data_IF_701810197156
#
_entry.id   IF_701810197156
#
_cell.length_a   1.000
_cell.length_b   1.000
_cell.length_c   1.000
_cell.angle_alpha   90.00
_cell.angle_beta   90.00
_cell.angle_gamma   90.00
#
_symmetry.space_group_name_H-M   'P 1'
#
loop_
_entity.id
_entity.type
_entity.pdbx_description
1 polymer ?
#
# COMPACT_ATOMS: atom_id res chain seq x y z
N UNK A 1 -49.43 34.82 -0.12
CA UNK A 1 -49.22 33.34 -0.49
C UNK A 1 -47.51 33.44 -0.64
N UNK A 2 -47.27 33.07 0.44
CA UNK A 2 -44.97 32.61 1.14
C UNK A 2 -45.18 32.00 -0.15
N UNK A 3 -44.51 32.00 -0.85
CA UNK A 3 -43.32 30.99 -1.71
C UNK A 3 -42.39 30.11 -0.47
N UNK A 4 -42.86 28.84 -0.30
CA UNK A 4 -41.56 28.49 0.05
C UNK A 4 -40.57 28.04 -1.17
N UNK A 5 -39.49 29.19 -1.04
CA UNK A 5 -38.19 28.57 -1.61
C UNK A 5 -37.99 27.49 -1.49
N UNK A 6 -38.39 26.66 -1.97
CA UNK A 6 -38.12 25.06 -1.74
C UNK A 6 -36.26 25.10 -1.49
N UNK A 7 -35.62 24.69 -0.51
CA UNK A 7 -34.70 25.01 -0.02
C UNK A 7 -33.48 24.25 -0.93
N UNK A 8 -32.64 24.69 -2.00
CA UNK A 8 -31.66 24.29 -2.45
C UNK A 8 -31.03 22.99 -1.66
N UNK A 9 -30.55 21.95 -2.64
CA UNK A 9 -30.43 21.23 -1.61
C UNK A 9 -28.57 21.52 -1.21
N UNK A 10 -27.90 22.70 -2.33
CA UNK A 10 -26.51 22.89 -1.51
C UNK A 10 -26.44 24.29 -0.15
N UNK A 11 -27.66 25.09 -0.54
CA UNK A 11 -27.90 25.77 0.41
C UNK A 11 -27.02 25.66 1.88
N UNK A 12 -27.53 24.35 2.25
CA UNK A 12 -26.67 24.07 4.03
C UNK A 12 -25.72 23.37 3.66
N UNK A 13 -24.77 23.01 2.57
CA UNK A 13 -23.45 22.27 2.46
C UNK A 13 -22.71 22.86 3.59
N UNK A 14 -21.48 22.52 3.74
CA UNK A 14 -20.43 22.52 4.78
C UNK A 14 -19.47 23.32 3.42
N UNK A 15 -18.44 24.62 3.87
CA UNK A 15 -17.92 24.94 3.53
C UNK A 15 -16.81 23.93 2.33
N UNK A 16 -16.39 22.61 2.95
CA UNK A 16 -15.39 21.94 2.31
C UNK A 16 -16.15 21.50 0.85
N UNK A 17 -17.36 21.07 0.72
CA UNK A 17 -18.60 21.04 -0.24
C UNK A 17 -17.72 21.95 -1.56
N UNK A 18 -17.55 23.24 -1.57
CA UNK A 18 -17.39 24.29 -2.61
C UNK A 18 -15.48 24.67 -2.68
N UNK A 19 -15.34 24.19 -3.93
CA UNK A 19 -14.07 24.38 -4.56
C UNK A 19 -13.74 26.02 -4.37
N UNK A 20 -14.19 26.79 -4.50
CA UNK A 20 -14.48 28.53 -4.20
C UNK A 20 -13.93 28.37 -2.90
N UNK A 21 -14.67 28.13 -1.80
CA UNK A 21 -14.40 28.06 0.07
C UNK A 21 -13.34 27.51 -0.03
N UNK A 22 -12.72 26.01 -0.59
CA UNK A 22 -11.68 25.34 -0.40
C UNK A 22 -10.28 26.49 -0.61
N UNK A 23 -10.29 26.35 -1.44
CA UNK A 23 -9.25 27.46 -2.42
C UNK A 23 -8.70 28.53 -1.05
N UNK A 24 -9.87 29.72 -0.43
CA UNK A 24 -10.20 30.37 -0.17
C UNK A 24 -9.05 30.43 1.54
N UNK A 25 -9.07 29.19 1.95
CA UNK A 25 -8.85 28.73 3.05
C UNK A 25 -7.10 28.67 3.59
N UNK A 26 -6.86 29.01 2.68
CA UNK A 26 -5.17 28.57 2.57
C UNK A 26 -4.14 27.33 2.83
N UNK A 27 -4.76 25.86 3.54
CA UNK A 27 -4.45 24.92 3.47
C UNK A 27 -5.38 24.28 2.67
N UNK A 28 -6.59 24.52 2.04
CA UNK A 28 -7.78 23.52 0.95
C UNK A 28 -8.50 22.87 2.13
N UNK A 29 -8.35 23.59 3.36
CA UNK A 29 -9.45 22.70 4.40
C UNK A 29 -8.94 21.48 4.45
N UNK A 30 -7.93 21.20 4.52
CA UNK A 30 -7.15 19.50 4.00
C UNK A 30 -7.77 18.25 5.57
N UNK A 31 -7.52 19.36 6.25
CA UNK A 31 -8.22 19.07 7.77
C UNK A 31 -9.79 18.37 7.48
N UNK A 32 -10.19 18.76 6.81
CA UNK A 32 -11.71 18.03 6.74
C UNK A 32 -12.11 16.87 5.49
N UNK A 33 -10.88 16.64 4.74
CA UNK A 33 -11.08 15.74 3.47
C UNK A 33 -11.72 14.53 3.88
N UNK A 34 -11.32 13.99 5.15
CA UNK A 34 -11.43 12.65 6.18
C UNK A 34 -12.66 12.98 7.07
N UNK A 35 -13.64 11.95 7.03
CA UNK A 35 -14.64 11.97 7.44
C UNK A 35 -14.52 10.35 7.79
N UNK A 36 -14.24 10.14 8.72
CA UNK A 36 -14.00 8.55 9.29
C UNK A 36 -15.42 7.79 9.23
N UNK A 37 -15.60 6.99 8.25
CA UNK A 37 -17.07 5.88 8.57
C UNK A 37 -16.54 5.02 9.42
N UNK A 38 -15.43 4.28 9.27
CA UNK A 38 -15.06 3.59 10.53
C UNK A 38 -14.06 4.16 11.42
N UNK A 39 -14.29 4.17 12.80
CA UNK A 39 -14.02 4.56 13.77
C UNK A 39 -12.93 3.74 15.04
N UNK A 40 -11.60 3.64 14.84
CA UNK A 40 -10.70 2.81 15.46
C UNK A 40 -10.06 2.78 16.63
N UNK A 41 -10.92 2.28 17.78
CA UNK A 41 -10.63 2.23 19.07
C UNK A 41 -9.61 1.96 19.44
N UNK A 42 -9.13 2.61 20.77
CA UNK A 42 -7.93 2.06 21.48
C UNK A 42 -8.02 0.16 21.70
N UNK A 43 -6.80 -0.57 21.25
CA UNK A 43 -6.74 -1.97 21.77
C UNK A 43 -7.16 -2.65 20.87
N UNK A 44 -7.25 -2.11 19.65
CA UNK A 44 -7.88 -3.00 18.19
C UNK A 44 -7.03 -3.00 17.75
N UNK A 45 -6.30 -4.28 17.10
CA UNK A 45 -5.73 -4.74 16.18
C UNK A 45 -5.98 -4.06 14.96
N UNK A 46 -4.76 -3.52 14.61
CA UNK A 46 -4.87 -2.70 13.28
C UNK A 46 -3.71 -3.73 12.19
N UNK A 47 -3.79 -4.36 11.41
CA UNK A 47 -3.28 -4.26 10.11
C UNK A 47 -3.05 -3.70 8.82
N UNK A 48 -1.64 -3.35 8.92
CA UNK A 48 -1.75 -2.81 7.47
C UNK A 48 -1.27 -3.56 6.05
N UNK A 49 -1.23 -3.36 4.76
CA UNK A 49 -0.98 -4.24 3.87
C UNK A 49 -0.94 -3.20 2.76
N UNK A 50 -0.33 -3.60 1.45
CA UNK A 50 -0.61 -3.24 0.00
C UNK A 50 0.82 -2.13 -0.56
N UNK A 51 0.56 -1.30 -0.99
CA UNK A 51 2.03 -0.68 -2.07
C UNK A 51 3.32 -0.05 -0.62
N UNK A 52 4.27 0.37 -1.25
CA UNK A 52 4.92 1.16 -0.79
C UNK A 52 4.81 2.41 0.46
N UNK A 53 3.38 2.81 0.20
CA UNK A 53 3.59 3.58 0.97
C UNK A 53 2.48 3.55 2.06
N UNK A 54 1.86 2.17 2.18
CA UNK A 54 1.44 1.61 3.67
C UNK A 54 2.19 1.62 4.68
N UNK A 55 4.01 1.27 4.37
CA UNK A 55 5.27 1.19 5.18
C UNK A 55 5.14 2.57 6.16
N UNK A 56 4.10 3.90 5.54
CA UNK A 56 4.10 4.85 6.04
C UNK A 56 3.23 5.06 7.60
N UNK A 57 2.28 4.24 6.94
CA UNK A 57 1.44 3.64 7.54
C UNK A 57 1.69 2.76 8.98
N UNK A 58 2.33 1.63 8.60
CA UNK A 58 2.89 0.71 9.49
C UNK A 58 3.54 1.59 10.77
N UNK A 59 4.74 2.70 10.15
CA UNK A 59 5.31 3.27 11.17
C UNK A 59 5.39 4.75 11.55
N UNK A 60 3.83 5.11 11.27
CA UNK A 60 3.09 5.65 12.27
C UNK A 60 2.24 5.08 13.26
N UNK A 61 1.68 4.24 12.95
CA UNK A 61 0.87 3.40 14.00
C UNK A 61 2.00 2.54 14.85
N UNK A 62 3.01 2.11 15.38
CA UNK A 62 4.11 1.85 15.62
C UNK A 62 4.40 3.27 16.69
N UNK A 63 3.98 4.68 16.67
CA UNK A 63 4.49 5.76 17.02
C UNK A 63 3.13 6.77 17.36
N UNK A 64 1.86 5.49 17.24
CA UNK A 64 0.38 6.06 18.28
C UNK A 64 -0.02 5.80 19.36
N UNK A 65 -0.62 5.82 19.98
CA UNK A 65 -1.64 4.70 20.79
C UNK A 65 -2.53 3.51 20.45
N UNK A 66 -2.67 3.42 19.11
CA UNK A 66 -3.49 2.59 18.45
C UNK A 66 -2.33 1.55 18.39
N UNK A 67 -2.92 0.10 18.23
CA UNK A 67 -2.12 -1.45 18.11
C UNK A 67 -1.87 -1.81 16.73
N UNK A 68 -0.52 -1.86 16.47
CA UNK A 68 -0.34 -2.33 14.76
C UNK A 68 0.12 -3.87 15.43
N UNK A 69 -1.15 -4.82 14.58
CA UNK A 69 -0.46 -6.13 14.61
C UNK A 69 0.63 -6.46 13.88
N UNK A 70 1.36 -7.28 14.63
CA UNK A 70 2.51 -7.75 13.46
C UNK A 70 2.76 -9.29 14.02
N UNK A 71 3.08 -10.19 13.30
CA UNK A 71 3.05 -11.36 13.01
C UNK A 71 4.06 -11.92 12.65
N UNK A 72 5.61 -11.18 12.11
CA UNK A 72 6.61 -12.17 11.60
C UNK A 72 7.15 -10.60 12.30
N UNK A 73 8.02 -10.95 13.43
CA UNK A 73 8.31 -9.36 14.40
C UNK A 73 9.55 -10.28 14.10
N UNK A 74 11.06 -9.07 13.84
CA UNK A 74 12.27 -8.45 13.87
C UNK A 74 12.94 -10.01 14.97
N UNK A 75 13.72 -10.54 14.91
CA UNK A 75 14.66 -11.49 15.61
C UNK A 75 15.22 -11.07 16.78
N UNK A 76 15.38 -11.18 18.26
CA UNK A 76 16.06 -10.41 18.99
C UNK A 76 17.14 -10.33 18.94
N UNK A 77 17.72 -8.66 19.21
CA UNK A 77 19.10 -8.40 18.49
C UNK A 77 19.51 -7.98 16.97
N UNK A 78 18.42 -7.96 16.30
CA UNK A 78 18.57 -7.60 14.74
C UNK A 78 18.35 -6.30 15.07
N UNK A 79 19.14 -5.17 14.44
CA UNK A 79 19.25 -4.00 14.26
C UNK A 79 18.23 -3.67 13.42
N UNK A 80 17.81 -2.49 13.61
CA UNK A 80 16.38 -1.66 12.88
C UNK A 80 16.52 -1.76 11.46
N UNK A 81 18.16 -1.75 10.71
CA UNK A 81 18.47 -1.61 9.38
C UNK A 81 18.46 -2.77 8.97
N UNK A 82 18.90 -4.04 9.53
CA UNK A 82 18.80 -4.74 9.01
C UNK A 82 17.79 -5.64 8.85
N UNK A 83 16.92 -5.75 10.03
CA UNK A 83 15.40 -5.92 9.94
C UNK A 83 14.59 -5.32 8.80
N UNK A 84 14.65 -4.32 8.42
CA UNK A 84 14.20 -3.57 7.70
C UNK A 84 14.30 -4.11 6.30
N UNK A 85 15.89 -4.29 5.98
CA UNK A 85 16.74 -4.58 4.98
C UNK A 85 15.64 -6.51 4.35
N UNK A 86 15.80 -7.07 5.43
CA UNK A 86 14.69 -8.26 5.69
C UNK A 86 13.42 -8.21 5.35
N UNK A 87 12.44 -6.96 5.58
CA UNK A 87 11.18 -6.74 5.29
C UNK A 87 10.59 -7.30 7.04
N UNK A 88 11.35 -7.07 8.21
CA UNK A 88 10.93 -7.19 9.25
C UNK A 88 10.21 -5.63 9.23
N UNK A 89 9.16 -5.61 10.35
CA UNK A 89 8.58 -4.56 10.89
C UNK A 89 8.32 -3.42 9.77
N UNK A 90 8.09 -3.63 8.34
CA UNK A 90 7.95 -2.46 7.54
C UNK A 90 6.30 -2.43 7.59
N UNK A 91 5.37 -3.83 7.98
CA UNK A 91 4.10 -4.24 7.56
C UNK A 91 3.43 -5.34 8.63
N UNK A 92 2.38 -5.66 8.52
CA UNK A 92 2.15 -6.41 9.93
C UNK A 92 2.40 -8.13 9.60
N UNK A 93 3.19 -8.23 8.67
CA UNK A 93 3.78 -9.78 8.48
C UNK A 93 4.42 -9.37 7.12
N UNK A 94 5.55 -10.16 6.96
CA UNK A 94 6.05 -10.18 5.47
C UNK A 94 6.50 -10.72 4.48
N UNK A 95 4.73 -9.83 3.82
CA UNK A 95 4.29 -10.15 2.56
C UNK A 95 5.15 -9.44 1.05
N UNK A 96 5.84 -8.77 1.90
CA UNK A 96 6.42 -7.57 0.65
C UNK A 96 5.61 -6.61 0.72
N UNK A 97 5.68 -5.95 -1.12
CA UNK A 97 4.83 -5.00 -1.31
C UNK A 97 3.74 -5.76 -2.00
N UNK A 98 1.83 -5.97 -1.87
CA UNK A 98 1.38 -6.30 -2.34
C UNK A 98 0.70 -5.20 -3.13
N UNK A 99 0.83 -4.93 -4.57
CA UNK A 99 0.28 -3.80 -5.35
C UNK A 99 -0.90 -4.05 -5.85
N UNK A 100 -1.08 -5.10 -6.11
CA UNK A 100 -2.43 -5.59 -6.99
C UNK A 100 -3.96 -6.06 -5.74
N UNK A 101 -4.66 -5.87 -6.57
CA UNK A 101 -6.10 -6.81 -5.81
C UNK A 101 -5.62 -8.12 -5.67
N UNK A 102 -5.48 -8.55 -6.85
CA UNK A 102 -5.06 -9.89 -7.30
C UNK A 102 -3.79 -10.47 -6.41
N UNK A 103 -2.98 -10.19 -6.41
CA UNK A 103 -2.26 -10.44 -5.54
C UNK A 103 -2.56 -10.34 -4.17
N UNK A 104 -3.31 -9.59 -3.43
CA UNK A 104 -3.94 -9.83 -2.07
C UNK A 104 -5.05 -10.72 -2.10
N UNK A 105 -5.92 -11.35 -3.02
CA UNK A 105 -6.27 -12.17 -3.30
C UNK A 105 -5.78 -13.68 -3.46
N UNK A 106 -4.88 -13.97 -4.16
CA UNK A 106 -4.32 -15.42 -4.09
C UNK A 106 -3.06 -15.22 -2.53
N UNK A 107 -2.44 -14.53 -2.31
CA UNK A 107 -2.03 -14.88 -0.41
C UNK A 107 -3.16 -15.00 0.13
N UNK A 108 -4.82 -14.13 0.30
CA UNK A 108 -5.44 -15.09 1.19
C UNK A 108 -5.93 -15.92 0.88
N UNK A 109 -5.68 -16.71 -0.59
CA UNK A 109 -6.33 -17.88 -0.61
C UNK A 109 -5.41 -18.64 -0.57
N UNK A 110 -3.49 -18.77 -0.55
CA UNK A 110 -2.99 -19.33 0.08
C UNK A 110 -2.81 -19.72 1.25
N UNK A 111 -3.28 -18.51 1.86
CA UNK A 111 -2.83 -18.64 3.63
C UNK A 111 -4.07 -19.41 4.19
N UNK A 112 -5.33 -19.52 3.80
CA UNK A 112 -6.17 -20.04 3.93
C UNK A 112 -6.39 -21.48 3.33
N UNK A 113 -5.60 -21.78 2.58
CA UNK A 113 -5.22 -23.52 2.47
C UNK A 113 -3.81 -24.05 2.43
N UNK A 114 -2.64 -22.84 2.87
CA UNK A 114 -1.30 -23.93 3.06
C UNK A 114 -0.89 -23.25 1.64
N UNK A 115 -1.21 -23.10 0.69
CA UNK A 115 -1.12 -23.54 -0.63
C UNK A 115 0.04 -23.19 -1.35
N UNK A 116 0.93 -24.04 -1.13
CA UNK A 116 2.31 -23.91 -2.58
C UNK A 116 2.51 -24.25 -3.64
N UNK A 117 3.33 -23.58 -4.46
CA UNK A 117 3.73 -23.12 -5.47
C UNK A 117 5.18 -23.60 -6.16
N UNK A 118 5.29 -24.53 -6.74
CA UNK A 118 6.66 -25.28 -7.23
C UNK A 118 6.69 -23.55 -7.91
N UNK A 119 6.17 -23.48 -8.97
CA UNK A 119 6.09 -22.41 -9.94
C UNK A 119 6.68 -20.77 -9.27
N UNK A 120 6.41 -20.77 -8.19
CA UNK A 120 7.03 -19.87 -7.21
C UNK A 120 8.52 -19.50 -6.54
N UNK A 121 9.10 -20.89 -6.83
CA UNK A 121 10.80 -21.07 -6.38
C UNK A 121 11.11 -20.49 -7.84
N UNK A 122 11.99 -19.28 -7.33
CA UNK A 122 12.88 -18.41 -8.74
C UNK A 122 14.25 -18.97 -7.93
N UNK A 123 15.07 -18.76 -8.99
CA UNK A 123 16.99 -19.21 -9.10
C UNK A 123 17.45 -17.91 -9.59
N UNK A 124 18.10 -17.37 -8.49
CA UNK A 124 19.32 -16.58 -9.37
C UNK A 124 20.80 -16.68 -9.27
N UNK A 125 21.76 -17.33 -9.88
CA UNK A 125 23.08 -17.33 -9.29
C UNK A 125 23.39 -18.18 -8.07
N UNK A 126 22.94 -19.35 -8.22
CA UNK A 126 22.34 -20.47 -7.31
C UNK A 126 21.78 -20.19 -5.64
N UNK A 127 21.05 -18.75 -5.74
CA UNK A 127 20.43 -18.63 -4.95
C UNK A 127 18.85 -18.52 -4.64
N UNK A 128 18.22 -19.07 -4.04
CA UNK A 128 16.52 -19.48 -4.55
C UNK A 128 15.63 -18.42 -3.64
N UNK A 129 14.60 -17.93 -4.33
CA UNK A 129 13.84 -16.58 -4.31
C UNK A 129 12.51 -17.05 -3.86
N UNK A 130 11.73 -16.49 -3.32
CA UNK A 130 9.64 -16.69 -3.31
C UNK A 130 9.49 -15.72 -3.81
N UNK A 131 9.31 -15.92 -5.26
CA UNK A 131 8.48 -15.35 -6.24
C UNK A 131 7.53 -14.81 -5.98
N UNK A 132 6.63 -14.97 -5.22
CA UNK A 132 5.19 -14.32 -4.45
C UNK A 132 5.97 -12.89 -3.75
N UNK A 133 6.93 -13.10 -3.11
CA UNK A 133 7.30 -12.02 -2.37
C UNK A 133 9.06 -11.75 -2.36
N UNK A 134 9.52 -11.55 -3.59
CA UNK A 134 11.06 -11.72 -3.87
C UNK A 134 11.72 -10.78 -3.52
N UNK A 135 11.56 -9.59 -2.69
CA UNK A 135 12.35 -8.47 -2.07
C UNK A 135 12.47 -8.82 -0.22
N UNK A 136 11.93 -9.74 -0.22
CA UNK A 136 11.86 -9.90 1.36
C UNK A 136 12.91 -10.59 1.75
N UNK A 137 13.67 -11.66 1.24
CA UNK A 137 15.17 -12.55 0.97
C UNK A 137 15.73 -11.69 -0.20
N UNK A 138 16.55 -10.61 0.14
CA UNK A 138 17.31 -9.23 -0.96
C UNK A 138 18.55 -10.44 -1.44
N UNK A 139 18.89 -11.59 -0.24
CA UNK A 139 20.25 -12.27 -1.20
C UNK A 139 19.92 -13.51 -1.39
N UNK A 140 19.07 -14.01 -1.24
CA UNK A 140 18.17 -14.87 -1.63
C UNK A 140 18.11 -16.05 -0.43
N UNK A 141 17.89 -17.08 -0.55
CA UNK A 141 17.90 -18.53 0.34
C UNK A 141 18.88 -19.67 -0.20
N UNK A 142 19.67 -20.49 0.53
CA UNK A 142 20.68 -21.55 0.37
C UNK A 142 19.79 -22.90 -0.80
N UNK A 143 18.62 -22.80 -0.40
CA UNK A 143 17.43 -23.70 -1.28
C UNK A 143 16.24 -23.56 -1.74
N UNK A 144 15.92 -24.62 -2.68
CA UNK A 144 14.42 -24.47 -2.69
C UNK A 144 13.74 -25.16 -1.59
N UNK A 145 14.20 -25.72 -0.47
CA UNK A 145 13.30 -26.30 0.71
C UNK A 145 12.79 -25.25 1.36
N UNK A 146 14.34 -24.73 1.62
CA UNK A 146 14.37 -23.24 2.53
C UNK A 146 13.36 -22.37 2.51
N UNK A 147 13.45 -21.81 0.43
CA UNK A 147 11.75 -21.22 0.76
C UNK A 147 11.02 -21.78 0.55
N UNK A 148 10.25 -23.04 0.48
CA UNK A 148 9.46 -23.64 0.54
C UNK A 148 8.45 -23.67 2.28
N UNK A 149 9.84 -23.73 3.07
CA UNK A 149 9.73 -23.66 4.28
C UNK A 149 9.66 -22.10 5.05
N UNK A 150 10.60 -21.15 4.58
CA UNK A 150 9.75 -19.67 4.78
C UNK A 150 8.55 -19.79 4.57
N UNK A 151 8.05 -19.96 3.30
CA UNK A 151 6.65 -19.48 2.70
C UNK A 151 5.74 -19.90 3.27
N UNK A 152 5.89 -21.58 3.89
CA UNK A 152 4.93 -22.04 5.37
C UNK A 152 4.64 -21.24 6.13
N UNK A 153 5.91 -20.96 6.56
CA UNK A 153 6.06 -20.02 8.16
C UNK A 153 5.01 -18.88 8.23
N UNK A 154 5.21 -17.97 6.93
CA UNK A 154 4.76 -16.52 6.52
C UNK A 154 3.02 -16.66 6.20
N UNK A 155 2.39 -17.76 5.48
CA UNK A 155 1.38 -18.37 5.25
C UNK A 155 0.55 -18.30 6.25
N UNK A 156 1.01 -19.21 7.47
CA UNK A 156 0.52 -19.57 9.01
C UNK A 156 1.00 -18.19 9.67
N UNK A 157 1.68 -17.20 9.63
CA UNK A 157 1.52 -15.66 10.08
C UNK A 157 0.32 -14.98 9.73
N UNK A 158 0.17 -15.05 8.13
CA UNK A 158 -0.49 -14.31 7.40
C UNK A 158 -2.47 -14.75 8.08
N UNK A 159 -2.46 -15.82 7.87
CA UNK A 159 -3.63 -16.20 8.78
C UNK A 159 -3.88 -16.08 10.17
N UNK A 160 -2.61 -16.12 11.10
CA UNK A 160 -2.95 -15.72 12.31
C UNK A 160 -3.29 -14.29 12.72
N UNK A 161 -2.47 -13.56 11.15
CA UNK A 161 -3.22 -12.29 11.21
C UNK A 161 -4.50 -11.47 11.18
N UNK A 162 -4.58 -12.72 10.06
CA UNK A 162 -6.67 -12.33 9.98
C UNK A 162 -6.61 -12.79 11.21
N UNK A 163 -7.32 -13.76 11.43
CA UNK A 163 -7.70 -14.52 12.46
C UNK A 163 -8.01 -13.56 13.72
N UNK A 164 -7.05 -12.44 14.04
CA UNK A 164 -7.02 -11.51 14.71
C UNK A 164 -7.44 -10.04 14.73
N UNK A 165 -6.76 -9.68 13.64
CA UNK A 165 -6.97 -8.35 13.47
C UNK A 165 -8.53 -7.43 13.32
N UNK A 166 -8.80 -6.31 13.57
CA UNK A 166 -10.05 -5.97 13.92
C UNK A 166 -10.24 -4.66 12.55
N UNK A 167 -8.98 -4.41 11.95
CA UNK A 167 -9.01 -3.39 10.89
C UNK A 167 -8.26 -3.70 10.25
N UNK A 168 -8.31 -3.56 8.80
CA UNK A 168 -6.95 -3.27 7.70
C UNK A 168 -6.94 -2.36 7.07
N UNK A 169 -5.90 -1.75 7.04
CA UNK A 169 -5.59 -0.33 6.16
C UNK A 169 -4.83 -1.08 5.11
N UNK A 170 -5.55 -1.11 4.29
CA UNK A 170 -5.10 -1.83 2.63
C UNK A 170 -5.00 -0.34 1.65
N UNK A 171 -3.73 -0.22 1.08
CA UNK A 171 -3.66 0.52 -0.31
C UNK A 171 -2.88 -0.20 -1.05
N UNK A 172 -3.91 0.38 -2.01
CA UNK A 172 -3.75 -0.19 -3.49
C UNK A 172 -2.37 0.43 -4.21
N UNK A 173 -1.98 -0.44 -5.03
CA UNK A 173 -0.69 0.17 -5.46
C UNK A 173 -0.97 0.35 -6.66
N UNK A 174 -1.04 -0.47 -7.44
CA UNK A 174 -1.20 -0.74 -9.02
C UNK A 174 -1.80 -1.62 -9.81
N UNK A 175 -2.46 -1.49 -11.23
CA UNK A 175 -3.27 -1.94 -11.66
C UNK A 175 -2.26 -3.28 -12.75
N UNK A 176 -1.18 -3.42 -12.73
CA UNK A 176 -0.07 -3.86 -13.51
C UNK A 176 0.38 -4.81 -12.87
N UNK A 177 0.27 -6.02 -13.24
CA UNK A 177 0.89 -7.66 -12.63
C UNK A 177 1.30 -8.28 -13.97
N UNK A 178 2.19 -8.96 -13.48
CA UNK A 178 2.65 -10.61 -14.35
C UNK A 178 2.17 -11.76 -13.78
N UNK A 179 1.52 -12.60 -15.07
CA UNK A 179 1.08 -13.64 -14.84
C UNK A 179 1.71 -14.42 -15.39
N UNK A 180 2.09 -15.94 -14.55
CA UNK A 180 2.53 -17.21 -15.18
C UNK A 180 0.89 -17.55 -16.06
N UNK A 181 0.82 -18.00 -17.50
CA UNK A 181 -0.46 -18.34 -17.91
C UNK A 181 -0.68 -19.49 -17.85
N UNK A 182 0.18 -20.68 -17.29
CA UNK A 182 -0.14 -21.86 -17.03
C UNK A 182 -0.89 -22.13 -15.63
N UNK A 183 -0.51 -21.50 -14.90
CA UNK A 183 -0.73 -21.69 -13.10
C UNK A 183 -1.71 -20.81 -12.45
N UNK A 184 -1.73 -19.59 -13.09
CA UNK A 184 -2.61 -18.60 -13.05
C UNK A 184 -1.90 -17.83 -12.05
N UNK A 185 -0.77 -17.93 -11.78
CA UNK A 185 -0.20 -17.27 -10.57
C UNK A 185 0.30 -15.80 -10.97
N UNK A 186 0.18 -15.06 -10.18
CA UNK A 186 -0.01 -13.56 -10.40
C UNK A 186 2.07 -13.65 -9.61
N UNK A 187 2.31 -12.38 -9.74
CA UNK A 187 3.89 -11.74 -9.02
C UNK A 187 3.69 -10.35 -9.23
N UNK A 188 4.69 -10.03 -7.98
CA UNK A 188 4.64 -8.76 -7.58
C UNK A 188 5.54 -7.75 -8.36
N UNK A 189 6.61 -8.53 -9.21
CA UNK A 189 7.22 -7.98 -10.55
C UNK A 189 7.56 -8.98 -11.57
N UNK A 190 8.10 -9.07 -12.36
CA UNK A 190 8.68 -9.32 -13.94
C UNK A 190 9.64 -10.75 -13.36
N UNK A 191 9.55 -11.91 -13.41
CA UNK A 191 10.53 -12.59 -13.72
C UNK A 191 12.14 -11.85 -14.00
N UNK A 192 13.07 -12.22 -13.80
CA UNK A 192 13.63 -11.60 -13.72
C UNK A 192 14.74 -9.92 -13.22
N UNK A 193 13.22 -9.53 -12.75
CA UNK A 193 13.57 -8.14 -12.39
C UNK A 193 14.45 -7.76 -10.92
N UNK A 194 14.29 -9.28 -10.08
CA UNK A 194 15.09 -9.67 -9.03
C UNK A 194 15.24 -10.69 -9.30
N UNK A 195 14.64 -12.17 -9.14
CA UNK A 195 15.45 -13.36 -9.69
C UNK A 195 13.90 -14.16 -10.52
N UNK A 196 14.70 -15.04 -11.00
CA UNK A 196 14.06 -16.00 -12.00
C UNK A 196 14.39 -15.50 -13.43
N UNK A 197 13.61 -16.05 -14.26
CA UNK A 197 13.70 -15.83 -16.10
C UNK A 197 12.55 -15.26 -16.31
N UNK A 198 12.45 -14.58 -17.00
CA UNK A 198 11.31 -14.01 -17.91
C UNK A 198 11.29 -14.96 -19.43
N UNK A 199 10.21 -15.54 -19.77
CA UNK A 199 9.71 -16.55 -20.77
C UNK A 199 8.55 -15.69 -21.12
N UNK A 200 8.43 -14.86 -22.34
CA UNK A 200 7.14 -14.61 -22.80
C UNK A 200 6.45 -15.05 -23.59
N UNK A 201 6.47 -16.91 -23.57
CA UNK A 201 5.23 -17.68 -23.93
C UNK A 201 4.78 -18.36 -22.30
N UNK A 202 5.18 -18.39 -21.22
CA UNK A 202 5.19 -18.48 -20.14
C UNK A 202 4.44 -17.37 -19.17
N UNK A 203 4.97 -16.25 -19.36
CA UNK A 203 4.97 -15.21 -18.77
C UNK A 203 4.23 -13.78 -19.43
N UNK A 204 2.87 -13.42 -18.82
CA UNK A 204 1.99 -12.99 -19.35
C UNK A 204 1.94 -10.99 -18.89
N UNK A 205 2.16 -9.78 -19.11
CA UNK A 205 1.43 -8.63 -18.43
C UNK A 205 0.17 -8.24 -18.49
N UNK A 206 -0.33 -8.45 -17.42
CA UNK A 206 -2.03 -8.09 -17.22
C UNK A 206 -1.73 -6.94 -16.22
N UNK A 207 -2.73 -6.19 -16.85
CA UNK A 207 -3.48 -4.72 -16.67
C UNK A 207 -5.12 -4.94 -15.83
N UNK A 208 -4.86 -5.09 -14.69
CA UNK A 208 -6.64 -4.99 -14.54
C UNK A 208 -7.64 -4.09 -14.91
N UNK A 209 -8.75 -4.17 -15.28
CA UNK A 209 -9.67 -3.48 -15.13
C UNK A 209 -10.35 -3.02 -14.03
N UNK A 210 -11.31 -2.24 -13.84
CA UNK A 210 -11.95 -1.74 -13.09
C UNK A 210 -13.28 -2.46 -12.60
N UNK A 211 -13.41 -3.68 -13.00
CA UNK A 211 -14.15 -4.62 -13.36
C UNK A 211 -13.58 -5.58 -12.21
N UNK A 212 -12.46 -6.53 -12.71
CA UNK A 212 -11.25 -7.38 -12.43
C UNK A 212 -11.16 -6.98 -10.91
N UNK A 213 -10.83 -5.24 -10.98
CA UNK A 213 -10.05 -5.07 -9.22
C UNK A 213 -10.92 -5.27 -8.00
N UNK A 214 -12.53 -4.67 -8.95
CA UNK A 214 -13.49 -5.28 -7.95
C UNK A 214 -14.11 -6.11 -7.38
N UNK A 215 -13.76 -7.51 -8.43
CA UNK A 215 -14.19 -8.43 -8.26
C UNK A 215 -13.01 -9.17 -7.36
N UNK A 216 -11.33 -9.34 -7.57
CA UNK A 216 -10.77 -9.56 -7.42
C UNK A 216 -10.52 -8.67 -5.44
N UNK A 217 -11.22 -7.50 -5.37
CA UNK A 217 -11.15 -7.11 -4.45
C UNK A 217 -12.37 -7.80 -3.17
N UNK A 218 -13.37 -7.48 -3.77
CA UNK A 218 -14.68 -8.77 -3.45
C UNK A 218 -14.53 -9.91 -2.65
N UNK A 219 -13.58 -10.97 -3.63
CA UNK A 219 -13.23 -11.75 -2.92
C UNK A 219 -12.13 -12.37 -1.82
N UNK A 220 -11.26 -11.16 -1.86
CA UNK A 220 -10.21 -11.10 -0.88
C UNK A 220 -11.02 -10.86 0.05
N UNK A 221 -12.29 -9.44 0.25
CA UNK A 221 -12.36 -9.18 1.70
C UNK A 221 -13.40 -10.50 1.87
N UNK A 222 -14.18 -10.91 1.20
CA UNK A 222 -14.99 -11.87 1.62
C UNK A 222 -13.80 -13.42 2.17
N UNK A 223 -13.23 -13.48 1.83
CA UNK A 223 -11.86 -14.72 2.45
C UNK A 223 -12.05 -13.81 3.84
N UNK A 224 -11.43 -12.64 4.10
CA UNK A 224 -11.23 -12.19 5.04
C UNK A 224 -12.21 -11.95 6.10
N UNK A 225 -13.47 -11.34 5.74
CA UNK A 225 -15.03 -11.88 6.44
C UNK A 225 -15.37 -13.33 7.16
N UNK A 226 -14.95 -14.16 6.35
CA UNK A 226 -15.25 -15.69 6.66
C UNK A 226 -14.44 -16.06 7.70
N UNK A 227 -13.06 -15.49 7.88
CA UNK A 227 -12.11 -15.64 8.64
C UNK A 227 -12.63 -14.70 10.26
N UNK A 228 -13.04 -13.74 9.65
CA UNK A 228 -12.67 -12.74 10.74
C UNK A 228 -13.97 -11.74 10.59
N UNK A 229 -15.91 -12.37 10.76
CA UNK A 229 -16.76 -11.43 10.39
C UNK A 229 -17.15 -9.76 10.90
N UNK A 230 -16.58 -9.67 12.35
CA UNK A 230 -16.30 -8.07 12.72
C UNK A 230 -15.07 -7.28 11.82
N UNK A 231 -14.30 -7.98 10.97
CA UNK A 231 -13.58 -7.20 10.22
C UNK A 231 -13.75 -5.93 9.59
N UNK A 232 -13.15 -4.77 9.45
CA UNK A 232 -13.37 -3.32 9.28
C UNK A 232 -12.03 -3.35 8.21
N UNK A 233 -12.43 -2.39 6.83
CA UNK A 233 -11.39 -2.09 6.22
C UNK A 233 -11.58 -1.08 6.09
N UNK A 234 -10.20 -0.17 5.79
CA UNK A 234 -9.79 1.16 5.17
C UNK A 234 -9.03 0.95 3.77
N UNK A 235 -9.40 1.39 2.70
CA UNK A 235 -8.98 1.80 1.45
C UNK A 235 -8.35 2.75 1.30
N UNK A 236 -7.19 2.72 0.77
CA UNK A 236 -6.31 4.06 0.34
C UNK A 236 -5.79 3.50 -1.36
N UNK A 237 -5.21 4.54 -1.56
CA UNK A 237 -4.80 4.80 -2.94
C UNK A 237 -3.46 5.47 -2.82
N UNK A 238 -2.86 4.64 -3.51
CA UNK A 238 -1.02 5.20 -3.36
C UNK A 238 -0.53 6.10 -4.67
N UNK A 239 -0.06 7.08 -3.62
CA UNK A 239 -0.06 8.44 -4.66
C UNK A 239 1.22 8.07 -5.70
N UNK A 240 2.36 6.63 -5.19
CA UNK A 240 3.33 7.09 -5.70
C UNK A 240 2.99 6.47 -7.13
N UNK A 241 3.56 7.19 -8.59
CA UNK A 241 3.56 7.02 -10.02
C UNK A 241 4.18 5.79 -10.53
N UNK A 242 3.62 5.10 -11.21
CA UNK A 242 4.81 3.98 -11.57
C UNK A 242 6.14 4.44 -11.84
N UNK A 243 7.12 3.45 -11.75
CA UNK A 243 8.52 3.65 -12.48
C UNK A 243 8.56 3.43 -14.37
N UNK A 244 8.15 2.24 -14.00
CA UNK A 244 7.94 2.12 -15.93
C UNK A 244 5.97 1.08 -16.01
N UNK A 245 6.02 1.28 -17.30
CA UNK A 245 4.78 0.63 -17.89
C UNK A 245 4.81 -0.42 -18.39
N UNK A 246 4.54 -1.66 -18.65
CA UNK A 246 4.76 -2.62 -19.98
C UNK A 246 3.41 -2.55 -20.46
N UNK A 247 2.73 -1.70 -20.48
CA UNK A 247 1.57 -1.44 -21.49
C UNK A 247 1.54 -0.66 -22.74
N UNK A 248 3.10 -0.61 -23.04
CA UNK A 248 3.04 0.26 -24.11
C UNK A 248 3.08 1.82 -24.40
N UNK A 249 2.09 2.20 -23.28
CA UNK A 249 1.96 3.72 -23.29
C UNK A 249 2.77 4.06 -22.61
N UNK A 250 2.46 6.03 -22.70
CA UNK A 250 3.36 7.11 -22.20
C UNK A 250 3.13 6.62 -20.15
N UNK A 251 4.47 6.89 -19.86
CA UNK A 251 3.96 6.28 -18.19
C UNK A 251 2.88 7.56 -17.47
N UNK A 252 2.92 8.56 -17.82
CA UNK A 252 1.83 9.16 -17.11
C UNK A 252 0.42 8.71 -17.17
N UNK A 253 0.26 8.60 -18.49
CA UNK A 253 -0.98 7.77 -19.31
C UNK A 253 -1.20 6.50 -18.42
N UNK A 254 -0.28 5.73 -18.05
CA UNK A 254 -0.22 4.29 -17.48
C UNK A 254 -1.20 4.77 -15.95
N UNK A 255 0.24 5.69 -15.61
CA UNK A 255 -0.16 6.03 -14.33
C UNK A 255 -1.49 7.04 -13.92
N UNK A 256 -1.88 7.70 -14.74
CA UNK A 256 -3.37 8.53 -14.44
C UNK A 256 -4.41 6.93 -14.30
N UNK A 257 -4.11 5.68 -15.61
CA UNK A 257 -5.56 5.37 -16.01
C UNK A 257 -5.54 3.92 -14.08
N UNK A 258 -4.21 3.87 -13.99
CA UNK A 258 -4.14 3.09 -13.07
C UNK A 258 -4.43 3.49 -11.60
N UNK A 259 -3.66 4.54 -11.25
CA UNK A 259 -4.65 5.40 -10.11
C UNK A 259 -6.40 5.58 -10.39
N UNK A 260 -6.50 5.75 -11.41
CA UNK A 260 -8.38 5.83 -11.44
C UNK A 260 -8.82 4.96 -11.42
N UNK A 261 -8.75 3.58 -12.00
CA UNK A 261 -9.39 2.73 -11.75
C UNK A 261 -9.06 2.01 -10.42
N UNK A 262 -8.24 2.52 -9.02
CA UNK A 262 -8.06 2.23 -8.16
C UNK A 262 -8.50 3.02 -7.17
N UNK A 263 -8.85 4.22 -7.94
CA UNK A 263 -9.32 4.85 -6.91
C UNK A 263 -11.37 4.91 -7.25
N UNK A 264 -11.44 4.47 -8.43
CA UNK A 264 -12.90 4.33 -8.63
C UNK A 264 -13.43 2.81 -7.72
N UNK A 265 -12.30 2.14 -7.37
CA UNK A 265 -12.80 0.69 -6.89
C UNK A 265 -12.86 0.79 -5.34
N UNK A 266 -11.88 1.85 -4.95
CA UNK A 266 -12.14 2.17 -3.56
C UNK A 266 -13.32 3.20 -3.43
N UNK A 267 -13.73 3.76 -3.62
CA UNK A 267 -14.62 4.68 -3.54
C UNK A 267 -15.98 3.83 -3.60
N UNK A 268 -16.01 3.01 -4.65
CA UNK A 268 -17.88 2.27 -4.95
C UNK A 268 -17.63 1.29 -3.59
N UNK A 269 -16.57 0.62 -3.34
CA UNK A 269 -16.30 -0.25 -2.39
C UNK A 269 -16.50 0.36 -1.06
N UNK A 270 -16.44 1.57 -0.51
CA UNK A 270 -16.45 2.32 0.57
C UNK A 270 -18.12 2.94 0.55
N UNK A 271 -18.90 2.80 -1.16
CA UNK A 271 -20.43 3.31 -0.91
C UNK A 271 -21.25 2.18 -0.50
N UNK A 272 -20.47 0.95 -0.97
CA UNK A 272 -21.03 -0.64 -1.10
C UNK A 272 -21.08 -0.94 0.12
N UNK A 273 -20.24 -1.30 0.66
CA UNK A 273 -20.37 -1.54 2.43
C UNK A 273 -19.53 -0.53 3.50
N UNK A 274 -20.90 -0.50 4.69
CA UNK A 274 -20.23 -0.04 5.86
C UNK A 274 -19.26 0.03 6.80
N UNK A 275 -18.90 -1.34 6.71
CA UNK A 275 -17.78 -1.74 7.01
C UNK A 275 -16.10 -1.65 6.31
N UNK A 276 -16.47 -0.89 4.90
CA UNK A 276 -15.58 -0.26 4.40
C UNK A 276 -15.31 1.64 3.85
N UNK A 277 -14.41 1.85 4.44
CA UNK A 277 -13.87 3.14 4.45
C UNK A 277 -12.63 3.85 3.33
N UNK A 278 -12.93 4.64 3.05
CA UNK A 278 -12.11 5.32 2.05
C UNK A 278 -10.79 6.67 3.09
N UNK A 279 -9.69 6.12 2.73
CA UNK A 279 -8.74 7.22 3.60
C UNK A 279 -8.32 8.07 1.91
N UNK A 280 -8.65 9.30 1.68
CA UNK A 280 -7.51 9.51 1.05
C UNK A 280 -6.49 10.55 0.72
N UNK A 281 -5.62 9.48 1.33
CA UNK A 281 -4.08 10.28 1.05
C UNK A 281 -3.72 10.34 -0.48
N UNK A 282 -4.00 9.77 -1.30
CA UNK A 282 -3.79 10.11 -2.80
C UNK A 282 -4.10 11.17 -3.35
N UNK A 283 -5.47 11.61 -2.80
CA UNK A 283 -5.89 13.40 -3.33
C UNK A 283 -5.01 14.25 -2.31
N UNK A 284 -4.73 14.14 -1.40
CA UNK A 284 -3.85 14.78 -0.55
C UNK A 284 -2.24 14.75 -0.87
N UNK A 285 -2.13 14.11 -2.15
CA UNK A 285 -0.31 14.35 -2.48
C UNK A 285 -0.86 14.98 -4.05
N UNK A 286 -1.78 14.05 -4.72
CA UNK A 286 -1.31 14.07 -6.44
C UNK A 286 -2.62 14.86 -7.06
N UNK A 287 -3.56 15.15 -5.75
CA UNK A 287 -4.36 16.08 -6.44
C UNK A 287 -4.38 17.93 -6.71
N UNK A 288 -4.75 18.43 -6.78
CA UNK A 288 -4.82 19.99 -7.25
C UNK A 288 -5.35 20.41 -5.63
N UNK A 289 -4.47 21.44 -5.16
CA UNK A 289 -3.72 22.41 -5.42
C UNK A 289 -2.18 21.59 -5.39
N UNK A 290 -1.63 20.30 -4.60
CA UNK A 290 -1.18 19.66 -3.75
C UNK A 290 0.43 19.32 -4.75
N UNK A 291 -0.17 18.50 -6.45
CA UNK A 291 0.61 17.90 -6.98
C UNK A 291 2.45 18.06 -6.94
N UNK A 292 2.61 18.18 -7.41
CA UNK A 292 4.18 18.68 -7.66
C UNK A 292 4.97 19.11 -6.11
N UNK A 293 4.79 19.67 -5.57
CA UNK A 293 5.05 20.21 -4.19
C UNK A 293 5.05 19.27 -3.18
N UNK A 294 4.25 17.94 -3.54
CA UNK A 294 4.23 16.67 -2.19
C UNK A 294 5.19 15.93 -2.52
N UNK A 295 6.16 15.59 -3.96
CA UNK A 295 7.16 14.99 -4.32
C UNK A 295 8.69 15.80 -4.08
N UNK A 296 9.21 14.96 -3.85
CA UNK A 296 10.87 14.88 -4.34
C UNK A 296 11.34 15.19 -5.16
N UNK A 297 12.38 15.79 -6.02
CA UNK A 297 12.66 16.07 -7.31
C UNK A 297 12.51 15.19 -7.98
N UNK A 298 12.66 14.10 -7.93
CA UNK A 298 12.18 13.02 -9.08
C UNK A 298 10.76 13.02 -9.58
N UNK A 299 9.83 13.88 -8.73
CA UNK A 299 8.24 14.12 -8.66
C UNK A 299 7.50 12.25 -8.59
N UNK A 300 8.40 11.48 -7.98
CA UNK A 300 7.55 9.89 -7.71
C UNK A 300 8.25 9.72 -6.23
N UNK A 301 8.97 9.73 -5.53
CA UNK A 301 9.05 9.52 -4.37
C UNK A 301 8.54 10.54 -3.34
N UNK A 302 7.36 10.51 -2.18
CA UNK A 302 6.87 11.40 -2.04
C UNK A 302 7.54 12.01 -0.55
N UNK A 303 7.44 13.36 -0.29
CA UNK A 303 8.94 13.68 0.64
C UNK A 303 8.08 13.91 2.14
N UNK A 304 8.69 13.57 2.77
CA UNK A 304 8.66 13.27 4.29
C UNK A 304 7.25 14.02 4.75
N UNK A 305 7.51 15.51 4.57
CA UNK A 305 6.73 16.54 5.06
C UNK A 305 5.45 16.55 4.29
N UNK A 306 5.07 15.66 3.25
CA UNK A 306 4.31 15.61 3.16
C UNK A 306 3.17 14.47 3.62
N UNK A 307 4.36 12.94 3.77
CA UNK A 307 3.85 12.09 4.56
C UNK A 307 3.29 12.07 5.91
N UNK A 308 3.88 13.40 6.35
CA UNK A 308 3.84 13.89 7.97
C UNK A 308 2.14 14.07 8.02
N UNK A 309 2.16 15.16 6.56
CA UNK A 309 0.81 15.99 6.62
C UNK A 309 -0.02 15.06 6.53
N UNK A 310 0.19 14.40 5.72
CA UNK A 310 -1.37 12.86 5.81
C UNK A 310 -1.43 12.39 6.70
N UNK A 311 -0.38 11.51 7.49
CA UNK A 311 -0.38 10.91 8.32
C UNK A 311 -0.90 11.76 9.59
N UNK A 312 -1.00 13.09 9.79
CA UNK A 312 -1.31 13.58 10.82
C UNK A 312 -3.42 14.04 10.58
N UNK A 313 -3.42 14.13 9.46
CA UNK A 313 -5.09 14.15 9.09
C UNK A 313 -5.72 12.74 9.15
N UNK A 314 -4.79 11.60 8.84
CA UNK A 314 -5.41 10.29 9.15
C UNK A 314 -5.56 10.10 10.78
N UNK A 315 -5.17 10.31 11.86
CA UNK A 315 -4.99 9.82 12.62
C UNK A 315 -5.32 10.66 13.86
N UNK A 316 -5.54 12.31 13.54
CA UNK A 316 -5.94 13.75 13.90
C UNK A 316 -7.69 13.47 13.28
N UNK A 317 -7.96 12.55 12.56
CA UNK A 317 -9.52 12.21 12.20
C UNK A 317 -10.04 11.15 12.79
N UNK A 318 -9.28 9.84 13.40
CA UNK A 318 -9.43 8.65 14.36
C UNK A 318 -9.60 9.07 15.48
N UNK A 319 -9.00 10.73 15.81
CA UNK A 319 -8.46 10.95 17.42
C UNK A 319 -7.22 10.24 18.32
N UNK A 320 -7.09 9.56 17.50
CA UNK A 320 -5.55 8.80 17.81
C UNK A 320 -4.63 10.05 18.13
N UNK A 321 -3.44 9.63 19.37
CA UNK A 321 -2.58 10.48 19.73
C UNK A 321 -0.90 9.43 19.38
N UNK A 322 -0.17 10.33 17.78
CA UNK A 322 0.51 10.54 17.63
C UNK A 322 1.71 10.80 18.94
N UNK A 323 2.91 10.19 19.31
CA UNK A 323 3.68 10.68 19.86
C UNK A 323 4.97 11.13 19.15
N UNK A 324 4.50 12.72 18.84
CA UNK A 324 5.40 13.32 17.91
C UNK A 324 6.32 14.04 19.12
N UNK A 325 7.12 13.56 19.15
CA UNK A 325 8.22 14.72 19.68
C UNK A 325 8.18 15.62 18.40
N UNK A 326 8.31 17.03 18.51
CA UNK A 326 8.40 18.05 17.36
C UNK A 326 10.15 17.26 16.83
N UNK A 327 9.90 16.77 15.63
CA UNK A 327 11.11 17.25 14.44
C UNK A 327 11.37 18.65 14.25
N UNK A 328 12.28 19.20 15.41
CA UNK A 328 12.69 20.65 15.47
C UNK A 328 13.66 20.90 13.72
N UNK A 329 12.72 21.95 13.10
CA UNK A 329 13.29 22.08 11.73
C UNK A 329 14.86 22.15 12.29
N UNK A 330 15.55 21.46 11.73
CA UNK A 330 17.56 21.39 11.53
C UNK A 330 17.30 22.83 10.99
N UNK A 331 18.29 23.53 12.33
CA UNK A 331 18.80 25.08 12.24
C UNK A 331 19.82 24.25 10.67
N UNK A 332 19.94 25.58 9.82
CA UNK A 332 20.65 25.51 8.74
C UNK A 332 22.07 25.19 9.14
N UNK A 333 22.72 24.00 9.30
CA UNK A 333 24.38 23.47 9.45
C UNK A 333 24.85 22.74 8.28
N UNK A 334 25.07 23.68 7.14
CA UNK A 334 25.66 23.12 6.02
C UNK A 334 26.65 21.76 6.07
N UNK A 335 25.66 20.85 6.27
CA UNK A 335 26.64 19.18 6.12
C UNK A 335 26.12 19.03 4.35
N UNK A 336 27.72 18.20 4.26
CA UNK A 336 27.63 18.02 2.75
C UNK A 336 26.75 17.42 2.19
N UNK A 337 26.12 17.12 0.80
CA UNK A 337 25.09 16.58 0.74
C UNK A 337 25.09 15.11 0.20
N UNK A 338 25.99 14.54 0.69
CA UNK A 338 26.63 13.08 0.45
C UNK A 338 26.68 12.03 1.40
N UNK A 339 25.65 12.65 2.39
CA UNK A 339 25.60 12.03 4.01
C UNK A 339 24.02 11.47 3.86
N UNK A 340 23.29 12.30 3.02
CA UNK A 340 21.92 11.58 3.52
C UNK A 340 21.34 10.85 2.39
N UNK A 341 22.01 9.86 2.22
CA UNK A 341 21.10 8.36 1.96
C UNK A 341 19.63 8.08 3.07
N UNK A 342 18.69 8.65 2.67
CA UNK A 342 17.15 8.43 3.40
C UNK A 342 17.13 7.42 3.52
N UNK A 343 16.48 6.58 4.75
CA UNK A 343 15.89 5.59 4.53
C UNK A 343 14.40 5.25 3.19
N UNK A 344 15.00 4.83 2.00
CA UNK A 344 13.99 4.68 1.03
C UNK A 344 13.35 3.40 1.62
N UNK A 345 11.78 4.02 0.78
CA UNK A 345 10.82 2.92 1.44
C UNK A 345 11.25 1.70 0.62
N UNK A 346 11.17 0.18 1.11
CA UNK A 346 11.79 -0.86 0.20
C UNK A 346 10.68 -1.11 -0.93
N UNK A 347 11.09 -0.99 -2.08
CA UNK A 347 9.95 -1.13 -3.28
C UNK A 347 10.75 -1.62 -4.43
N UNK A 348 10.14 -2.93 -5.21
CA UNK A 348 10.20 -3.74 -6.14
C UNK A 348 9.88 -3.15 -7.08
N UNK A 349 9.28 -2.29 -7.33
CA UNK A 349 9.03 -1.53 -8.95
C UNK A 349 10.19 -0.54 -8.63
N UNK A 350 10.43 0.26 -7.73
CA UNK A 350 11.84 1.48 -7.98
C UNK A 350 12.92 0.53 -8.68
N UNK A 351 13.21 -0.57 -8.84
CA UNK A 351 13.90 -1.61 -9.45
C UNK A 351 14.12 -1.74 -10.95
N UNK A 352 12.98 -1.17 -11.59
CA UNK A 352 13.03 -1.21 -12.71
C UNK A 352 13.41 -0.47 -13.48
N UNK A 353 14.01 0.66 -12.89
CA UNK A 353 14.62 2.09 -13.40
C UNK A 353 16.30 1.44 -13.83
N UNK A 354 16.56 0.52 -13.11
CA UNK A 354 18.03 -0.34 -13.60
C UNK A 354 17.62 -0.95 -15.51
N UNK A 355 16.51 -0.73 -16.13
CA UNK A 355 16.15 -1.17 -17.05
C UNK A 355 15.87 -0.57 -17.99
N UNK A 356 16.00 1.02 -17.74
CA UNK A 356 15.89 2.27 -18.76
C UNK A 356 17.45 2.07 -19.80
N UNK A 357 17.08 2.32 -20.70
CA UNK A 357 18.27 2.83 -21.25
C UNK A 357 19.00 4.24 -21.15
N UNK A 358 20.15 4.26 -20.95
CA UNK A 358 20.74 5.43 -20.77
C UNK A 358 21.19 6.86 -22.17
#
# INVERSE_FOLDING_TARGET
MTHRLRAMPYSSLPPHAFWKLCREAGDFRIGEIYAPKIRIAEGEVIATAGSCFAQNISRYLGRSNLTLGQEEPAPKGMSETVARRYGYGLYSARYGNVYTARQLRQLLEDAGEGRQHEGAVWEREGRYFDALRPGVEPDGLASADEVIAHRAEHLAAVERLVARMDVLVFTLGLTETWEDVQTGLVFPTAPGVIAGTFDPARHRFLNQTHAEVMADMEAALALLRTRRPGLRVILTVSPVPLTATASGSHVLAATTLSKSILRGVAGEMAQRYDWVDYFPSYEMIAGLPFGAAQYEDNLRSVSEQAVDGVMQVFFAAQGARLDVAPVAAPQATKVPRRVRRRQAEVCEEALLEAFARK
#
